data_IF_469727944872
#
_entry.id   IF_469727944872
#
_cell.length_a   1.000
_cell.length_b   1.000
_cell.length_c   1.000
_cell.angle_alpha   90.00
_cell.angle_beta   90.00
_cell.angle_gamma   90.00
#
_symmetry.space_group_name_H-M   'P 1'
#
loop_
_entity.id
_entity.type
_entity.pdbx_description
1 polymer ?
#
# COMPACT_ATOMS: atom_id res chain seq x y z
N UNK A 1 11.59 -16.87 -17.53
CA UNK A 1 10.62 -16.90 -16.48
C UNK A 1 10.50 -15.16 -16.15
N UNK A 2 9.67 -14.38 -15.92
CA UNK A 2 10.13 -13.20 -15.22
C UNK A 2 10.33 -12.76 -14.41
N UNK A 3 11.21 -11.79 -14.41
CA UNK A 3 12.26 -11.76 -13.17
C UNK A 3 11.45 -11.15 -11.68
N UNK A 4 11.51 -11.45 -10.50
CA UNK A 4 10.83 -10.76 -9.35
C UNK A 4 11.35 -9.31 -9.16
N UNK A 5 10.67 -8.80 -8.66
CA UNK A 5 11.58 -6.96 -7.63
C UNK A 5 12.26 -7.47 -6.77
N UNK A 6 13.49 -7.36 -6.09
CA UNK A 6 14.45 -7.38 -5.21
C UNK A 6 13.29 -6.95 -3.47
N UNK A 7 12.30 -6.20 -3.94
CA UNK A 7 11.04 -5.57 -3.02
C UNK A 7 10.35 -6.97 -2.75
N UNK A 8 10.27 -8.21 -3.37
CA UNK A 8 9.67 -9.40 -3.38
C UNK A 8 9.68 -10.09 -2.19
N UNK A 9 9.80 -9.49 -1.03
CA UNK A 9 10.78 -9.94 0.13
C UNK A 9 10.62 -11.54 0.64
N UNK A 10 9.04 -11.77 0.35
CA UNK A 10 9.17 -13.57 0.55
C UNK A 10 9.54 -14.30 -0.15
N UNK A 11 9.70 -13.87 -1.63
CA UNK A 11 10.16 -14.69 -2.58
C UNK A 11 12.02 -14.50 -2.26
N UNK A 12 12.72 -13.21 -1.96
CA UNK A 12 13.96 -13.34 -1.92
C UNK A 12 14.27 -13.96 -0.74
N UNK A 13 14.00 -13.76 0.10
CA UNK A 13 13.77 -14.48 1.38
C UNK A 13 14.09 -16.14 1.49
N UNK A 14 12.78 -16.64 0.56
CA UNK A 14 12.51 -17.86 0.28
C UNK A 14 14.26 -18.31 -0.51
N UNK A 15 14.44 -18.11 -1.42
CA UNK A 15 15.60 -17.90 -1.75
C UNK A 15 17.07 -17.97 -1.23
N UNK A 16 16.93 -17.24 -0.64
CA UNK A 16 18.43 -17.00 0.36
C UNK A 16 18.26 -17.99 1.18
N UNK A 17 17.28 -18.52 1.76
CA UNK A 17 17.40 -19.92 2.89
C UNK A 17 17.79 -20.94 1.99
N UNK A 18 16.98 -21.36 0.73
CA UNK A 18 16.76 -22.60 0.29
C UNK A 18 18.63 -22.00 -0.32
N UNK A 19 19.39 -21.07 -0.56
CA UNK A 19 20.18 -21.43 -0.65
C UNK A 19 21.58 -21.47 0.54
N UNK A 20 20.96 -21.90 1.93
CA UNK A 20 21.74 -21.56 2.92
C UNK A 20 22.69 -20.08 3.14
N UNK A 21 21.85 -19.15 3.00
CA UNK A 21 22.17 -17.89 2.39
C UNK A 21 21.67 -16.57 4.12
N UNK A 22 21.79 -16.23 4.89
CA UNK A 22 21.41 -15.45 5.97
C UNK A 22 20.37 -14.25 5.51
N UNK A 23 19.29 -14.06 6.39
CA UNK A 23 18.08 -13.08 5.54
C UNK A 23 18.51 -11.86 6.24
N UNK A 24 19.56 -11.56 7.24
CA UNK A 24 20.03 -10.39 7.20
C UNK A 24 20.35 -9.48 6.67
N UNK A 25 20.50 -10.01 5.62
CA UNK A 25 21.32 -9.21 4.33
C UNK A 25 20.33 -8.23 3.64
N UNK A 26 19.10 -8.83 3.46
CA UNK A 26 17.86 -8.31 2.62
C UNK A 26 17.93 -6.52 2.60
N UNK A 27 18.10 -6.61 3.96
CA UNK A 27 17.91 -5.13 4.11
C UNK A 27 19.01 -4.27 3.58
N UNK A 28 20.38 -4.59 3.75
CA UNK A 28 21.56 -3.98 2.57
C UNK A 28 20.99 -4.16 1.34
N UNK A 29 20.57 -5.07 0.64
CA UNK A 29 20.30 -5.06 -0.85
C UNK A 29 19.26 -3.88 -0.89
N UNK A 30 18.62 -3.66 -0.64
CA UNK A 30 17.09 -2.72 -0.16
C UNK A 30 17.97 -1.21 -0.20
N UNK A 31 18.72 -0.96 0.53
CA UNK A 31 19.13 0.08 1.24
C UNK A 31 20.06 0.84 -0.15
N UNK A 32 21.10 -0.36 -0.78
CA UNK A 32 21.79 -0.10 -1.39
C UNK A 32 21.01 0.59 -3.22
N UNK A 33 19.81 -0.44 -3.25
CA UNK A 33 19.01 -0.11 -4.56
C UNK A 33 17.71 1.23 -4.06
N UNK A 34 17.66 1.43 -3.48
CA UNK A 34 17.12 2.61 -2.84
C UNK A 34 18.23 3.56 -3.13
N UNK A 35 19.61 3.63 -2.89
CA UNK A 35 20.65 4.76 -3.47
C UNK A 35 20.72 5.00 -4.60
N UNK A 36 21.08 3.89 -5.47
CA UNK A 36 21.52 3.37 -6.70
C UNK A 36 20.20 2.78 -7.62
N UNK A 37 19.18 3.42 -8.09
CA UNK A 37 17.90 2.75 -8.65
C UNK A 37 18.19 1.79 -9.43
N UNK A 38 19.13 2.26 -10.39
CA UNK A 38 19.53 1.47 -11.83
C UNK A 38 20.97 1.08 -11.54
N UNK A 39 21.42 0.72 -10.65
CA UNK A 39 22.63 -0.61 -10.58
C UNK A 39 22.26 -2.09 -10.69
N UNK A 40 23.16 -2.60 -10.94
CA UNK A 40 23.22 -4.34 -11.59
C UNK A 40 23.21 -4.85 -9.76
N UNK A 41 22.46 -5.63 -9.35
CA UNK A 41 22.45 -6.56 -8.35
C UNK A 41 23.87 -7.20 -7.98
N UNK A 42 24.74 -6.99 -8.94
CA UNK A 42 26.30 -7.80 -8.56
C UNK A 42 26.73 -6.70 -7.95
N UNK A 43 26.92 -5.22 -8.01
CA UNK A 43 27.68 -4.64 -7.62
C UNK A 43 26.84 -4.29 -5.67
N UNK A 44 26.15 -4.66 -5.50
CA UNK A 44 25.44 -4.86 -3.93
C UNK A 44 26.83 -4.92 -3.15
N UNK A 45 27.21 -4.30 -2.56
CA UNK A 45 28.99 -4.74 -1.77
C UNK A 45 28.59 -5.75 -0.45
N UNK A 46 29.59 -6.45 -0.17
CA UNK A 46 29.53 -7.02 0.97
C UNK A 46 28.52 -7.98 1.19
N UNK A 47 27.69 -8.92 0.28
CA UNK A 47 27.16 -9.81 0.53
C UNK A 47 27.93 -11.55 0.17
N UNK A 48 27.41 -12.62 0.38
CA UNK A 48 28.22 -13.65 0.30
C UNK A 48 28.12 -14.18 -1.18
N UNK A 49 29.32 -14.32 -1.84
CA UNK A 49 29.34 -14.86 -3.42
C UNK A 49 28.42 -15.66 -3.46
N UNK A 50 27.67 -16.61 -3.24
CA UNK A 50 26.78 -17.41 -3.39
C UNK A 50 25.56 -16.42 -3.78
N UNK A 51 25.02 -15.38 -3.20
CA UNK A 51 24.12 -14.22 -3.23
C UNK A 51 23.87 -14.19 -4.66
N UNK A 52 24.81 -13.61 -5.44
CA UNK A 52 25.45 -12.95 -6.81
C UNK A 52 24.02 -14.10 -7.79
N UNK A 53 24.97 -15.16 -8.17
CA UNK A 53 24.14 -15.92 -9.25
C UNK A 53 22.71 -15.59 -8.99
N UNK A 54 22.56 -16.34 -7.45
CA UNK A 54 20.58 -16.18 -7.51
C UNK A 54 20.06 -14.72 -8.01
N UNK A 55 20.92 -13.20 -7.75
CA UNK A 55 20.29 -12.59 -7.68
C UNK A 55 20.12 -11.84 -9.35
N UNK A 56 21.07 -12.38 -9.85
CA UNK A 56 21.03 -12.15 -11.26
C UNK A 56 20.33 -12.81 -12.28
N UNK A 57 20.07 -14.01 -11.79
CA UNK A 57 19.48 -14.83 -12.31
C UNK A 57 17.75 -14.95 -12.01
N UNK A 58 17.62 -14.26 -10.59
CA UNK A 58 15.78 -14.48 -10.59
C UNK A 58 15.63 -12.92 -10.08
N UNK A 59 16.41 -11.95 -9.73
CA UNK A 59 15.89 -10.56 -9.24
C UNK A 59 16.07 -9.52 -10.13
N UNK A 60 15.30 -8.74 -9.84
CA UNK A 60 16.23 -7.02 -10.56
C UNK A 60 15.50 -5.76 -9.62
N UNK A 61 16.57 -5.01 -9.70
CA UNK A 61 16.16 -3.58 -8.76
C UNK A 61 14.92 -3.41 -8.54
N UNK A 62 14.18 -2.95 -9.60
CA UNK A 62 12.98 -2.88 -10.01
C UNK A 62 12.23 -3.64 -10.97
N UNK A 63 10.66 -3.72 -10.98
CA UNK A 63 10.24 -4.67 -12.02
C UNK A 63 8.71 -3.48 -12.56
N UNK A 64 9.04 -2.78 -12.26
CA UNK A 64 8.07 -1.21 -12.52
C UNK A 64 9.60 -0.27 -12.64
N UNK A 65 8.35 1.11 -13.59
CA UNK A 65 8.51 2.19 -13.77
C UNK A 65 7.83 2.94 -13.92
N UNK A 66 8.33 4.03 -13.71
CA UNK A 66 7.50 5.44 -13.68
C UNK A 66 6.93 6.22 -14.94
N UNK A 67 5.92 5.90 -15.41
CA UNK A 67 5.66 6.25 -16.89
C UNK A 67 5.16 7.82 -16.94
N UNK A 68 4.53 7.94 -16.04
CA UNK A 68 4.20 9.77 -15.78
C UNK A 68 4.27 10.47 -14.34
N UNK A 69 4.73 11.65 -14.03
CA UNK A 69 4.33 12.38 -12.93
C UNK A 69 3.43 13.77 -13.21
N UNK A 70 2.47 13.70 -12.84
CA UNK A 70 1.91 15.35 -13.15
C UNK A 70 1.32 15.96 -12.05
N UNK A 71 1.68 17.03 -11.49
CA UNK A 71 1.38 17.91 -10.26
C UNK A 71 -0.60 18.38 -10.94
N UNK A 72 -0.61 18.62 -9.59
CA UNK A 72 -2.02 19.44 -9.60
C UNK A 72 -1.74 20.41 -9.98
N UNK A 73 -2.69 21.68 -10.20
CA UNK A 73 -2.35 23.63 -10.49
C UNK A 73 -1.65 23.96 -9.23
N UNK A 74 -1.64 23.64 -8.01
CA UNK A 74 -1.18 24.20 -6.70
C UNK A 74 0.14 23.32 -6.77
N UNK A 75 0.12 22.42 -6.76
CA UNK A 75 1.71 21.40 -6.29
C UNK A 75 0.97 20.83 -4.80
N UNK A 76 0.40 20.79 -4.50
CA UNK A 76 -0.07 19.95 -3.06
C UNK A 76 -0.35 18.81 -3.88
N UNK A 77 -0.17 18.24 -4.67
CA UNK A 77 -0.90 16.77 -5.12
C UNK A 77 0.10 16.24 -6.32
N UNK A 78 0.77 15.22 -6.42
CA UNK A 78 1.59 14.61 -7.25
C UNK A 78 0.53 12.95 -7.75
N UNK A 79 0.51 13.30 -9.11
CA UNK A 79 0.03 11.92 -9.52
C UNK A 79 0.90 10.66 -10.09
N UNK A 80 1.33 9.51 -9.87
CA UNK A 80 2.01 8.95 -10.91
C UNK A 80 1.37 7.95 -11.44
N UNK A 81 1.65 7.92 -12.54
CA UNK A 81 1.61 6.40 -13.19
C UNK A 81 2.17 5.44 -13.66
N UNK A 82 2.71 3.93 -12.73
CA UNK A 82 3.69 3.61 -12.98
C UNK A 82 3.37 2.30 -13.36
N UNK A 83 3.72 2.09 -14.48
CA UNK A 83 3.67 0.80 -15.53
C UNK A 83 4.69 -0.37 -14.79
N UNK A 84 3.95 -1.64 -15.12
CA UNK A 84 4.34 -2.78 -14.13
C UNK A 84 4.82 -3.55 -15.07
N UNK A 85 5.56 -4.54 -14.59
CA UNK A 85 5.86 -5.47 -15.60
C UNK A 85 5.40 -6.29 -16.32
N UNK A 86 3.91 -6.58 -16.08
CA UNK A 86 3.22 -7.05 -16.98
C UNK A 86 2.77 -6.16 -17.93
N UNK A 87 2.95 -5.17 -18.21
CA UNK A 87 2.59 -3.58 -19.16
C UNK A 87 1.49 -3.13 -19.07
N UNK A 88 0.70 -3.36 -17.85
CA UNK A 88 -0.37 -2.95 -16.79
C UNK A 88 -0.15 -1.26 -16.15
N UNK A 89 -0.81 -0.75 -15.96
CA UNK A 89 -0.74 0.83 -14.83
C UNK A 89 -1.47 0.36 -14.03
N UNK A 90 -0.70 1.27 -13.34
CA UNK A 90 -1.81 2.13 -11.81
C UNK A 90 -0.91 2.77 -11.36
N UNK A 91 -1.85 3.69 -10.54
CA UNK A 91 -1.64 5.05 -9.98
C UNK A 91 -1.33 4.60 -8.60
N UNK A 92 -0.14 5.95 -8.06
CA UNK A 92 -0.07 6.49 -6.89
C UNK A 92 -0.27 7.84 -6.79
N UNK A 93 -0.58 8.15 -5.79
CA UNK A 93 -0.89 9.67 -5.21
C UNK A 93 0.37 10.32 -4.21
N UNK A 94 1.12 10.92 -4.37
CA UNK A 94 1.24 12.11 -3.62
C UNK A 94 0.70 13.38 -2.74
N UNK A 95 0.53 13.43 -1.80
CA UNK A 95 -0.18 14.51 -0.87
C UNK A 95 0.85 14.92 0.09
N UNK A 96 0.91 16.45 -0.28
CA UNK A 96 1.65 17.31 0.38
C UNK A 96 1.13 18.30 0.97
N UNK A 97 0.61 17.90 2.09
CA UNK A 97 -0.23 18.64 2.97
C UNK A 97 0.36 18.64 4.51
N UNK A 98 -0.21 20.80 4.87
CA UNK A 98 0.80 20.81 6.47
C UNK A 98 -0.81 20.74 7.13
N UNK A 99 -0.39 19.79 8.22
CA UNK A 99 -1.71 19.25 8.90
C UNK A 99 -2.00 20.89 10.04
N UNK A 100 -0.69 21.61 10.07
CA UNK A 100 -1.23 22.87 10.90
C UNK A 100 -2.46 23.91 10.52
N UNK A 101 -2.53 23.66 8.92
CA UNK A 101 -3.36 24.79 8.53
C UNK A 101 -5.02 24.10 8.67
N UNK A 102 -5.46 22.99 9.20
CA UNK A 102 -6.29 22.97 9.68
C UNK A 102 -7.16 22.72 11.51
N UNK A 103 -8.46 22.85 11.63
CA UNK A 103 -8.25 22.78 13.00
C UNK A 103 -9.38 22.02 13.01
N UNK A 104 -9.05 21.13 14.57
CA UNK A 104 -10.33 19.77 14.91
C UNK A 104 -10.79 20.41 15.89
N UNK A 105 -12.18 20.19 16.25
CA UNK A 105 -12.42 20.87 17.58
C UNK A 105 -12.77 22.35 17.17
N UNK A 106 -11.83 22.73 16.26
CA UNK A 106 -12.10 24.34 16.77
C UNK A 106 -10.03 24.83 17.22
N UNK A 107 -9.41 23.59 17.63
CA UNK A 107 -7.87 23.43 17.91
C UNK A 107 -7.20 23.40 16.74
N UNK A 108 -5.90 24.05 16.60
CA UNK A 108 -5.39 24.11 15.71
C UNK A 108 -4.34 22.47 15.67
N UNK A 109 -4.70 21.89 14.97
CA UNK A 109 -3.67 20.17 14.86
C UNK A 109 -2.63 20.53 14.88
N UNK A 110 -1.61 19.67 16.28
CA UNK A 110 -0.23 19.68 16.00
C UNK A 110 -0.04 19.07 14.92
N UNK A 111 1.73 19.39 14.75
CA UNK A 111 2.33 18.31 13.37
C UNK A 111 2.83 19.61 12.64
N UNK A 112 2.76 19.22 11.20
CA UNK A 112 3.86 19.85 10.54
C UNK A 112 3.43 19.41 8.72
N UNK A 113 4.10 20.40 7.73
CA UNK A 113 4.29 19.48 6.63
C UNK A 113 5.08 18.62 6.51
N UNK A 114 3.25 17.57 5.93
CA UNK A 114 3.77 15.87 5.79
C UNK A 114 3.66 15.23 4.33
N UNK A 115 4.38 14.23 3.71
CA UNK A 115 3.88 13.62 2.51
C UNK A 115 3.35 12.17 2.87
N UNK A 116 2.04 12.10 2.03
CA UNK A 116 1.14 10.93 2.27
C UNK A 116 1.43 10.29 0.93
N UNK A 117 1.69 8.89 0.87
CA UNK A 117 1.49 8.46 -0.26
C UNK A 117 0.52 7.82 -0.23
N UNK A 118 -0.60 7.32 -0.94
CA UNK A 118 -1.68 6.83 -1.94
C UNK A 118 -1.28 5.61 -2.42
N UNK A 119 -1.04 4.43 -2.25
CA UNK A 119 -0.85 2.87 -2.95
C UNK A 119 -1.98 2.15 -3.36
N UNK A 120 -1.46 1.66 -4.72
CA UNK A 120 -2.90 0.58 -5.00
C UNK A 120 -2.14 -0.72 -4.44
N UNK A 121 -2.93 -1.64 -5.00
CA UNK A 121 -2.86 -3.08 -4.40
C UNK A 121 -3.37 -4.06 -5.53
N UNK A 122 -4.08 -3.16 -6.36
CA UNK A 122 -4.29 -4.52 -7.51
C UNK A 122 -4.57 -3.36 -8.64
N UNK A 123 -4.75 -4.35 -9.99
CA UNK A 123 -5.06 -3.85 -11.26
C UNK A 123 -6.44 -3.14 -11.54
N UNK A 124 -7.15 -2.87 -11.34
CA UNK A 124 -8.68 -2.61 -11.11
C UNK A 124 -9.22 -3.09 -10.00
N UNK A 125 -10.28 -3.26 -9.80
CA UNK A 125 -11.23 -3.85 -8.24
C UNK A 125 -12.62 -4.88 -8.70
N UNK A 126 -12.57 -5.74 -7.57
CA UNK A 126 -13.56 -6.55 -7.86
C UNK A 126 -14.58 -6.34 -7.24
N UNK A 127 -14.78 -5.24 -6.27
CA UNK A 127 -15.88 -4.61 -5.13
C UNK A 127 -17.01 -4.23 -6.42
N UNK A 128 -16.90 -3.72 -7.68
CA UNK A 128 -17.51 -3.10 -8.45
C UNK A 128 -18.86 -1.86 -8.07
N UNK A 129 -17.65 -1.17 -7.39
CA UNK A 129 -18.32 0.23 -6.47
C UNK A 129 -18.49 1.20 -7.83
N UNK A 130 -19.91 1.57 -7.41
CA UNK A 130 -20.48 2.01 -9.05
C UNK A 130 -19.52 3.87 -9.10
N UNK A 131 -19.48 4.02 -8.14
CA UNK A 131 -18.82 5.34 -7.84
C UNK A 131 -17.36 5.63 -8.07
N UNK A 132 -16.66 4.31 -7.93
CA UNK A 132 -15.66 4.08 -8.10
C UNK A 132 -14.75 3.94 -9.40
N UNK A 133 -14.49 4.48 -10.21
CA UNK A 133 -13.72 4.86 -11.23
C UNK A 133 -13.15 2.85 -12.04
N UNK A 134 -12.13 2.61 -10.49
CA UNK A 134 -11.70 1.19 -10.47
C UNK A 134 -12.41 0.33 -10.30
N UNK A 135 -13.61 0.83 -9.93
CA UNK A 135 -14.59 -0.33 -9.63
C UNK A 135 -15.72 -0.70 -10.96
N UNK A 136 -15.66 0.15 -11.90
CA UNK A 136 -15.99 0.03 -13.36
C UNK A 136 -14.89 -0.61 -14.15
N UNK A 137 -13.69 -0.91 -13.83
CA UNK A 137 -13.08 -1.24 -14.94
C UNK A 137 -12.86 -2.47 -14.78
N UNK A 138 -13.38 -3.08 -13.93
CA UNK A 138 -13.39 -4.57 -13.10
C UNK A 138 -11.40 -4.75 -12.57
N UNK A 139 -11.59 -6.28 -11.92
CA UNK A 139 -10.91 -6.33 -11.84
C UNK A 139 -9.81 -7.18 -12.58
N UNK A 140 -8.56 -7.13 -12.64
CA UNK A 140 -7.47 -7.93 -14.19
C UNK A 140 -6.35 -8.25 -12.63
N UNK A 141 -5.70 -8.34 -12.23
CA UNK A 141 -4.84 -8.78 -11.13
C UNK A 141 -4.30 -8.24 -10.36
N UNK A 142 -3.82 -9.43 -9.10
CA UNK A 142 -3.00 -8.64 -7.69
C UNK A 142 -1.62 -7.98 -8.32
N UNK A 143 -1.04 -7.07 -7.63
CA UNK A 143 0.06 -6.63 -7.32
C UNK A 143 0.84 -7.85 -6.61
N UNK A 144 2.35 -8.09 -7.19
CA UNK A 144 3.34 -8.41 -6.07
C UNK A 144 3.45 -7.61 -4.66
N UNK A 145 3.81 -8.27 -3.97
CA UNK A 145 4.65 -7.08 -2.96
C UNK A 145 5.40 -6.23 -3.23
N UNK A 146 6.83 -6.69 -4.41
CA UNK A 146 7.29 -5.95 -4.81
C UNK A 146 7.04 -4.64 -5.45
N UNK A 147 6.06 -4.75 -6.37
CA UNK A 147 5.48 -3.66 -7.13
C UNK A 147 4.30 -2.63 -6.19
N UNK A 148 3.86 -3.27 -5.23
CA UNK A 148 2.95 -2.18 -4.29
C UNK A 148 4.45 -1.43 -3.63
N UNK A 149 5.68 -2.19 -3.05
CA UNK A 149 6.95 -1.35 -2.27
C UNK A 149 7.24 -0.38 -3.28
N UNK A 150 7.68 -0.63 -4.78
CA UNK A 150 8.08 -0.03 -5.50
C UNK A 150 7.17 1.52 -5.81
N UNK A 151 6.09 1.30 -5.69
CA UNK A 151 5.33 2.86 -5.92
C UNK A 151 5.51 3.41 -4.82
N UNK A 152 6.19 3.24 -3.52
CA UNK A 152 6.78 3.92 -2.65
C UNK A 152 8.36 4.21 -2.90
N UNK A 153 9.17 3.54 -3.27
CA UNK A 153 10.32 3.80 -3.79
C UNK A 153 10.20 4.89 -5.32
N UNK A 154 9.16 5.07 -6.21
CA UNK A 154 8.84 6.21 -6.68
C UNK A 154 8.72 7.55 -6.24
N UNK A 155 8.15 7.05 -5.09
CA UNK A 155 7.70 8.78 -5.01
C UNK A 155 8.53 9.08 -3.66
N UNK A 156 9.12 8.35 -3.11
CA UNK A 156 10.65 8.67 -2.39
C UNK A 156 11.51 9.90 -3.36
N UNK A 157 11.57 9.50 -4.49
CA UNK A 157 12.32 10.37 -5.40
C UNK A 157 11.82 11.77 -5.82
N UNK A 158 10.44 11.73 -5.62
CA UNK A 158 9.69 13.33 -5.80
C UNK A 158 9.41 14.13 -4.56
N UNK A 159 9.85 13.47 -3.02
CA UNK A 159 8.98 13.71 -1.64
C UNK A 159 9.51 12.67 -0.45
N UNK A 160 9.68 13.57 0.14
CA UNK A 160 9.79 12.59 2.02
C UNK A 160 8.43 12.48 2.08
N UNK A 161 8.53 10.66 2.02
CA UNK A 161 6.90 10.37 2.27
C UNK A 161 6.83 10.20 3.41
N UNK A 162 5.85 10.63 4.59
CA UNK A 162 6.02 9.98 6.18
C UNK A 162 4.79 9.61 6.36
N UNK A 163 3.79 8.58 5.43
CA UNK A 163 3.11 8.55 5.48
C UNK A 163 2.17 7.78 4.04
N UNK A 164 1.93 6.22 4.69
CA UNK A 164 1.41 5.45 3.37
C UNK A 164 0.15 4.72 3.91
N UNK A 165 -1.44 5.35 2.37
CA UNK A 165 -2.67 4.41 2.49
C UNK A 165 -2.73 4.01 1.69
N UNK A 166 -3.42 2.36 2.01
CA UNK A 166 -4.20 1.63 1.04
C UNK A 166 -5.20 2.22 0.89
N UNK A 167 -5.22 2.82 -0.40
CA UNK A 167 -6.37 3.38 -0.99
C UNK A 167 -6.18 3.91 -2.35
N UNK A 168 -5.81 3.23 -3.15
CA UNK A 168 -4.97 3.97 -4.35
C UNK A 168 -6.42 2.50 -5.37
N UNK A 169 -6.07 1.78 -6.36
CA UNK A 169 -6.08 0.81 -7.14
C UNK A 169 -6.86 -0.56 -6.27
N UNK A 170 -7.51 -1.13 -5.97
CA UNK A 170 -7.69 -2.57 -5.49
C UNK A 170 -8.71 -2.25 -3.92
N UNK A 171 -8.88 -3.47 -3.80
CA UNK A 171 -9.44 -3.97 -2.42
C UNK A 171 -8.38 -4.86 -1.70
N UNK A 172 -7.72 -3.76 -0.83
CA UNK A 172 -6.17 -4.29 0.12
C UNK A 172 -6.74 -6.21 0.38
N UNK A 173 -7.28 -5.81 1.03
CA UNK A 173 -7.94 -7.43 1.56
C UNK A 173 -7.82 -8.56 0.67
N UNK A 174 -8.14 -8.05 -0.37
CA UNK A 174 -8.23 -9.17 -1.65
C UNK A 174 -7.24 -9.72 -2.35
N UNK A 175 -5.84 -9.19 -1.99
CA UNK A 175 -4.56 -8.85 -1.74
C UNK A 175 -3.60 -9.34 -0.41
N UNK A 176 -4.38 -9.75 0.11
CA UNK A 176 -3.68 -9.94 1.82
C UNK A 176 -2.42 -10.49 1.67
N UNK A 177 -1.67 -11.59 1.17
CA UNK A 177 -0.48 -11.74 1.24
C UNK A 177 0.40 -10.56 0.53
N UNK A 178 0.74 -10.18 -0.32
CA UNK A 178 0.98 -9.25 -0.74
C UNK A 178 1.08 -8.07 -0.13
N UNK A 179 -0.03 -7.29 0.30
CA UNK A 179 -0.42 -5.78 0.76
C UNK A 179 0.54 -6.28 2.11
N UNK A 180 0.56 -7.28 2.91
CA UNK A 180 1.39 -7.50 3.82
C UNK A 180 2.86 -7.92 3.78
N UNK A 181 3.31 -8.31 3.27
CA UNK A 181 4.60 -8.51 2.98
C UNK A 181 5.07 -6.92 2.45
N UNK A 182 4.46 -6.35 1.82
CA UNK A 182 4.38 -4.71 1.51
C UNK A 182 4.65 -4.07 2.91
N UNK A 183 3.80 -3.93 3.55
CA UNK A 183 3.76 -3.39 4.90
C UNK A 183 4.77 -4.07 5.94
N UNK A 184 5.56 -5.06 5.93
CA UNK A 184 6.58 -5.36 7.00
C UNK A 184 7.81 -5.10 6.51
N UNK A 185 8.06 -4.83 4.79
CA UNK A 185 9.02 -4.14 4.49
C UNK A 185 8.98 -2.22 4.59
N UNK A 186 7.81 -1.60 4.40
CA UNK A 186 7.75 -0.38 4.24
C UNK A 186 7.89 -0.18 5.84
N UNK A 187 7.34 -0.79 7.31
CA UNK A 187 7.71 -0.44 8.52
C UNK A 187 9.36 -0.89 8.93
N UNK A 188 9.69 -1.97 8.08
CA UNK A 188 11.08 -2.07 8.37
C UNK A 188 12.37 -1.20 7.63
N UNK A 189 13.59 -1.71 8.31
CA UNK A 189 14.77 -1.28 7.27
C UNK A 189 14.76 -2.19 5.92
N UNK A 190 15.00 -0.97 4.70
CA UNK A 190 15.84 0.56 5.22
C UNK A 190 14.68 1.50 5.65
N UNK A 191 13.14 1.51 5.12
CA UNK A 191 12.39 2.78 5.21
C UNK A 191 11.54 3.63 6.60
N UNK A 192 11.63 1.88 7.27
CA UNK A 192 11.47 2.95 8.63
C UNK A 192 10.27 3.55 8.91
N UNK A 193 9.31 3.45 8.27
CA UNK A 193 7.82 3.99 8.64
C UNK A 193 7.01 3.39 10.22
N UNK A 194 6.77 4.26 10.78
CA UNK A 194 6.33 4.13 11.49
C UNK A 194 4.75 3.14 11.36
N UNK A 195 4.40 2.35 12.63
CA UNK A 195 3.25 0.96 12.11
C UNK A 195 1.88 1.89 12.21
N UNK A 196 2.11 3.34 13.08
CA UNK A 196 0.81 4.00 13.19
C UNK A 196 0.87 5.19 11.68
N UNK A 197 1.74 5.30 10.94
CA UNK A 197 1.65 5.88 9.47
C UNK A 197 1.51 5.29 8.26
N UNK A 198 0.92 3.85 8.52
CA UNK A 198 0.44 3.21 7.59
C UNK A 198 -0.67 2.64 8.14
N UNK A 199 -1.62 3.07 6.88
CA UNK A 199 -3.34 3.26 6.81
C UNK A 199 -3.66 1.99 5.97
N UNK A 200 -4.53 0.99 6.36
CA UNK A 200 -5.09 -0.26 5.39
C UNK A 200 -6.60 0.01 5.63
N UNK A 201 -7.32 0.67 3.98
CA UNK A 201 -8.54 0.58 3.56
C UNK A 201 -9.06 -0.19 3.14
N UNK A 202 -10.56 -0.69 3.97
CA UNK A 202 -10.99 -1.56 3.05
C UNK A 202 -12.34 -1.29 2.74
N UNK A 203 -13.66 -2.02 2.35
CA UNK A 203 -14.69 -1.85 1.82
C UNK A 203 -15.86 -2.80 3.35
N UNK A 204 -14.87 -3.70 3.49
CA UNK A 204 -15.67 -4.02 4.73
C UNK A 204 -16.13 -5.74 4.00
N UNK A 205 -15.28 -6.39 3.62
CA UNK A 205 -16.24 -8.10 3.13
C UNK A 205 -16.64 -8.72 4.53
N UNK A 206 -17.90 -8.97 4.89
CA UNK A 206 -18.54 -9.27 5.37
C UNK A 206 -18.88 -11.12 4.32
N UNK A 207 -17.69 -11.86 4.82
CA UNK A 207 -18.12 -13.25 4.42
C UNK A 207 -19.60 -13.48 4.09
N UNK A 208 -19.90 -13.66 2.65
CA UNK A 208 -21.21 -14.13 2.11
C UNK A 208 -22.09 -13.65 2.71
N UNK A 209 -23.00 -13.68 1.72
CA UNK A 209 -24.69 -13.45 1.43
C UNK A 209 -25.54 -12.47 2.51
N UNK A 210 -25.63 -11.10 1.62
CA UNK A 210 -27.25 -10.47 1.79
C UNK A 210 -27.28 -10.04 2.93
N UNK A 211 -26.83 -9.33 3.66
CA UNK A 211 -27.21 -8.25 4.64
C UNK A 211 -26.46 -7.05 3.90
N UNK A 212 -26.88 -5.87 3.51
CA UNK A 212 -26.45 -4.63 3.56
C UNK A 212 -26.22 -4.01 4.29
N UNK A 213 -25.24 -3.38 4.97
CA UNK A 213 -24.73 -2.84 5.89
C UNK A 213 -25.65 -1.90 6.88
N UNK A 214 -25.77 -2.43 8.50
CA UNK A 214 -26.68 -1.75 8.81
C UNK A 214 -25.44 -2.75 10.66
N UNK A 215 -25.05 -1.10 10.89
CA UNK A 215 -24.96 -1.58 12.21
C UNK A 215 -22.82 -2.09 11.80
N UNK A 216 -21.98 -1.41 12.14
CA UNK A 216 -20.88 -1.32 12.67
C UNK A 216 -20.04 -0.62 13.58
N UNK A 217 -19.45 -0.84 14.80
CA UNK A 217 -19.28 0.03 15.41
C UNK A 217 -17.71 -0.67 15.69
N UNK A 218 -16.66 0.38 15.69
CA UNK A 218 -15.17 1.05 16.19
C UNK A 218 -14.59 -0.37 17.26
N UNK A 219 -15.64 -1.02 17.44
CA UNK A 219 -15.25 -2.13 18.97
C UNK A 219 -14.98 -3.62 17.86
N UNK A 220 -15.28 -3.53 16.99
CA UNK A 220 -15.57 -4.40 15.85
C UNK A 220 -14.19 -4.77 15.14
N UNK A 221 -13.43 -4.06 14.88
CA UNK A 221 -12.10 -4.06 14.38
C UNK A 221 -11.53 -5.37 14.26
N UNK A 222 -11.26 -5.53 15.95
CA UNK A 222 -10.58 -6.60 16.87
C UNK A 222 -11.10 -7.93 16.39
N UNK A 223 -12.67 -7.73 15.95
CA UNK A 223 -13.59 -9.21 15.58
C UNK A 223 -13.37 -9.40 13.74
N UNK A 224 -12.99 -8.58 13.15
CA UNK A 224 -12.87 -8.21 11.97
C UNK A 224 -10.84 -9.17 11.54
N UNK A 225 -9.96 -8.36 11.96
CA UNK A 225 -9.02 -9.06 12.01
C UNK A 225 -9.07 -10.39 12.67
N UNK A 226 -9.85 -11.04 14.16
CA UNK A 226 -9.86 -12.13 14.24
C UNK A 226 -10.79 -13.06 13.36
N UNK A 227 -11.62 -12.85 12.88
CA UNK A 227 -12.37 -13.17 11.78
C UNK A 227 -11.68 -13.88 10.54
N UNK A 228 -10.94 -12.63 9.96
CA UNK A 228 -9.60 -12.98 9.13
C UNK A 228 -9.13 -13.60 9.37
N UNK A 229 -8.62 -14.12 10.56
CA UNK A 229 -7.61 -15.06 11.19
C UNK A 229 -8.34 -16.53 11.13
N UNK A 230 -9.73 -16.96 11.12
CA UNK A 230 -10.43 -17.94 11.00
C UNK A 230 -10.98 -18.52 10.13
N UNK A 231 -11.07 -17.91 8.42
CA UNK A 231 -11.77 -17.96 7.72
C UNK A 231 -10.48 -18.47 6.19
N UNK A 232 -9.04 -18.35 6.75
CA UNK A 232 -7.72 -18.86 6.16
C UNK A 232 -7.81 -20.25 6.73
N UNK A 233 -8.43 -21.41 6.57
CA UNK A 233 -8.35 -22.63 6.75
C UNK A 233 -7.28 -23.32 5.93
N UNK A 234 -6.03 -23.05 5.78
CA UNK A 234 -5.02 -24.13 5.76
C UNK A 234 -3.78 -23.67 5.98
N UNK A 235 -3.17 -24.49 6.55
CA UNK A 235 -1.60 -24.02 7.27
C UNK A 235 -0.73 -23.08 7.67
N UNK A 236 -1.85 -21.90 7.84
CA UNK A 236 -1.03 -20.81 8.09
C UNK A 236 -1.63 -20.11 9.24
N UNK A 237 -2.07 -21.00 10.59
CA UNK A 237 -2.56 -20.66 11.63
C UNK A 237 -1.51 -20.12 12.82
N UNK A 238 -0.02 -19.77 12.73
CA UNK A 238 0.66 -19.29 13.02
C UNK A 238 1.27 -17.62 12.96
N UNK A 239 0.95 -18.07 11.36
CA UNK A 239 1.10 -16.51 10.42
C UNK A 239 0.06 -15.60 10.56
N UNK A 240 -1.12 -16.05 10.65
CA UNK A 240 -2.45 -15.71 10.55
C UNK A 240 -2.40 -14.70 12.39
N UNK A 241 -1.81 -15.26 13.26
CA UNK A 241 -2.12 -15.37 14.52
C UNK A 241 -0.81 -13.63 14.60
N UNK A 242 0.30 -14.05 14.11
CA UNK A 242 1.83 -12.91 14.04
C UNK A 242 0.64 -11.66 13.43
N UNK A 243 0.25 -11.78 12.37
CA UNK A 243 -0.36 -11.05 11.10
C UNK A 243 -1.64 -10.25 12.11
N UNK A 244 -3.06 -10.78 12.42
CA UNK A 244 -3.54 -9.92 13.90
C UNK A 244 -2.55 -8.75 14.50
N UNK A 245 -1.70 -9.24 14.90
CA UNK A 245 -0.60 -8.32 15.91
C UNK A 245 0.04 -7.64 15.47
N UNK A 246 0.24 -7.76 14.01
CA UNK A 246 0.57 -6.81 13.00
C UNK A 246 -0.24 -5.68 13.38
N UNK A 247 -1.66 -5.71 12.28
CA UNK A 247 -2.68 -5.30 11.88
C UNK A 247 -3.52 -4.12 13.17
N UNK A 248 -2.88 -4.66 14.33
CA UNK A 248 -3.24 -4.52 15.79
C UNK A 248 -2.26 -3.12 15.88
N UNK A 249 -0.71 -3.02 15.45
CA UNK A 249 -0.24 -2.23 15.23
C UNK A 249 -0.38 -1.18 14.28
N UNK A 250 -1.30 -0.90 13.18
CA UNK A 250 -1.71 -0.31 12.03
C UNK A 250 -2.57 0.32 12.26
N UNK A 251 -3.30 1.50 11.26
CA UNK A 251 -4.32 1.86 11.38
C UNK A 251 -5.23 0.65 10.44
N UNK A 252 -6.55 0.37 10.37
CA UNK A 252 -7.13 -0.07 9.82
C UNK A 252 -8.45 0.98 9.63
N UNK A 253 -8.37 1.43 8.45
CA UNK A 253 -10.32 2.24 8.43
C UNK A 253 -10.47 1.69 7.46
N UNK A 254 -12.46 0.87 7.92
CA UNK A 254 -13.26 1.08 7.02
C UNK A 254 -14.04 1.98 6.59
N UNK A 255 -14.17 1.86 5.22
CA UNK A 255 -14.76 2.92 5.13
C UNK A 255 -16.00 2.43 3.81
N UNK A 256 -17.26 2.18 4.68
CA UNK A 256 -18.66 1.99 4.11
C UNK A 256 -19.01 2.28 2.60
N UNK A 257 -19.74 1.29 2.25
CA UNK A 257 -20.14 1.62 1.02
C UNK A 257 -20.55 2.83 0.02
N UNK A 258 -21.85 2.56 1.02
CA UNK A 258 -23.35 3.57 1.43
C UNK A 258 -22.45 5.09 1.54
N UNK A 259 -21.76 5.19 2.18
CA UNK A 259 -21.24 6.71 2.49
C UNK A 259 -20.43 7.27 1.34
N UNK A 260 -20.43 6.49 0.12
CA UNK A 260 -19.17 7.33 -0.56
C UNK A 260 -20.40 7.92 -1.19
N UNK A 261 -20.84 9.14 -1.63
CA UNK A 261 -21.95 9.53 -2.35
C UNK A 261 -21.35 10.62 -3.43
N UNK A 262 -22.11 10.75 -4.44
CA UNK A 262 -21.78 11.20 -6.02
C UNK A 262 -20.91 12.59 -5.54
N UNK A 263 -20.23 13.17 -4.70
CA UNK A 263 -19.79 14.46 -4.30
C UNK A 263 -18.54 14.12 -4.21
N UNK A 264 -18.09 12.61 -4.20
CA UNK A 264 -16.18 12.26 -3.96
C UNK A 264 -15.41 12.44 -5.58
N UNK A 265 -16.26 12.55 -6.51
CA UNK A 265 -15.79 12.17 -8.17
C UNK A 265 -15.78 13.25 -9.13
N UNK A 266 -14.96 13.73 -9.04
CA UNK A 266 -15.13 14.50 -10.90
C UNK A 266 -15.82 14.75 -11.19
N UNK A 267 -16.33 15.55 -12.54
CA UNK A 267 -17.48 15.16 -13.37
C UNK A 267 -16.80 13.94 -14.49
N UNK A 268 -15.42 13.55 -14.55
CA UNK A 268 -14.39 12.72 -15.28
C UNK A 268 -14.42 11.70 -14.44
N UNK A 269 -15.06 11.17 -13.12
CA UNK A 269 -14.98 10.28 -11.96
C UNK A 269 -13.28 10.22 -11.74
N UNK A 270 -12.67 11.04 -11.69
CA UNK A 270 -11.56 11.01 -10.86
C UNK A 270 -11.91 11.50 -9.32
N UNK A 271 -11.07 10.37 -7.81
CA UNK A 271 -11.99 10.82 -6.83
C UNK A 271 -11.06 11.76 -6.57
N UNK A 272 -12.00 12.93 -6.11
CA UNK A 272 -11.43 13.93 -5.00
C UNK A 272 -10.70 13.93 -3.85
N UNK A 273 -9.03 13.62 -3.54
CA UNK A 273 -9.28 13.52 -2.67
C UNK A 273 -9.10 14.49 -1.78
N UNK A 274 -9.35 15.75 -1.82
CA UNK A 274 -9.22 16.91 -0.84
C UNK A 274 -10.60 16.78 -0.51
N UNK A 275 -11.56 16.17 -0.84
CA UNK A 275 -12.96 16.45 -0.49
C UNK A 275 -13.18 14.50 0.38
N UNK A 276 -12.51 13.78 0.50
CA UNK A 276 -12.45 12.25 0.85
C UNK A 276 -12.24 12.16 2.49
N UNK A 277 -10.41 12.60 2.02
CA UNK A 277 -9.74 13.47 3.50
C UNK A 277 -10.10 14.88 3.24
N UNK A 278 -9.96 15.15 4.63
CA UNK A 278 -10.20 16.53 5.48
C UNK A 278 -8.66 17.01 5.11
N UNK A 279 -8.87 18.92 5.87
CA UNK A 279 -7.65 19.35 5.55
C UNK A 279 -6.51 18.18 6.55
N UNK A 280 -6.89 17.44 7.20
CA UNK A 280 -6.36 16.63 7.90
C UNK A 280 -5.48 14.95 7.06
N UNK A 281 -6.19 14.72 6.30
CA UNK A 281 -5.32 13.69 5.37
C UNK A 281 -5.78 12.41 5.92
N UNK A 282 -6.54 12.04 7.19
CA UNK A 282 -7.87 11.48 7.20
C UNK A 282 -8.84 11.38 6.81
N UNK A 283 -10.06 10.64 6.66
CA UNK A 283 -11.41 10.45 5.76
C UNK A 283 -12.53 11.53 6.74
N UNK A 284 -12.66 12.40 6.08
CA UNK A 284 -13.59 13.79 6.49
C UNK A 284 -14.61 13.48 7.56
N UNK A 285 -15.13 14.17 8.46
CA UNK A 285 -16.15 13.64 9.42
C UNK A 285 -17.67 13.61 8.56
N UNK A 286 -17.54 13.86 7.48
CA UNK A 286 -18.71 13.70 6.42
C UNK A 286 -18.90 11.68 6.16
N UNK A 287 -17.43 11.05 6.22
CA UNK A 287 -17.35 9.82 5.93
C UNK A 287 -17.79 9.08 7.29
N UNK A 288 -17.60 9.57 8.22
CA UNK A 288 -17.34 8.81 9.43
C UNK A 288 -18.43 9.08 10.34
N UNK A 289 -20.07 9.98 9.86
CA UNK A 289 -21.16 9.80 10.63
C UNK A 289 -21.91 8.86 9.92
N UNK A 290 -21.88 7.82 9.03
CA UNK A 290 -23.04 7.58 8.21
C UNK A 290 -22.62 5.94 8.07
#
# INVERSE_FOLDING_TARGET
>A
MASRSIFDAGALRGEFESAGISTHFLPLIWRYVLRNPTCELEEVPSLPSAAYPLLRAKFRPMTSSLASAVDSGNGTTTKLLVRLQSGSFVEAVIMRYDTRLGKYDGKPRPGGPRSTLCVSSQVGCKMGCKFCATGTMGFKTNLSSGEIVEQLVHALRLSNIRNVVFMGMGEPLNNYSAVVEAVKIIIGSPFQLSPKRVTISTVGNSLSNNACCSGFSNNTIDGFIAGLSKDMVNDQEQHAHQLGKLLEKLQVLVIPLDSIGATLFDGEKHMRWDTLFDSEGELSDEQQKE
#
